data_IF_864150368309
#
_entry.id   IF_864150368309
#
_cell.length_a   1.000
_cell.length_b   1.000
_cell.length_c   1.000
_cell.angle_alpha   90.00
_cell.angle_beta   90.00
_cell.angle_gamma   90.00
#
_symmetry.space_group_name_H-M   'P 1'
#
loop_
_entity.id
_entity.type
_entity.pdbx_description
1 polymer ?
#
# COMPACT_ATOMS: atom_id res chain seq x y z
N UNK A 1 36.60 -10.92 1.52
CA UNK A 1 36.96 -10.09 0.37
C UNK A 1 35.86 -8.51 0.33
N UNK A 2 35.86 -7.66 0.56
CA UNK A 2 34.71 -6.82 -0.09
C UNK A 2 34.63 -6.44 -1.79
N UNK A 3 33.66 -5.99 -1.69
CA UNK A 3 33.44 -5.38 -3.17
C UNK A 3 34.83 -4.21 -3.43
N UNK A 4 34.84 -3.56 -3.07
CA UNK A 4 35.81 -2.58 -2.97
C UNK A 4 37.38 -3.08 -3.87
N UNK A 5 37.78 -4.13 -2.64
CA UNK A 5 39.14 -4.96 -2.87
C UNK A 5 38.94 -5.61 -4.17
N UNK A 6 37.57 -6.37 -4.51
CA UNK A 6 37.39 -7.56 -5.59
C UNK A 6 37.91 -6.72 -6.43
N UNK A 7 37.16 -5.51 -7.03
CA UNK A 7 37.22 -4.73 -8.32
C UNK A 7 38.83 -4.00 -8.54
N UNK A 8 39.45 -3.46 -6.97
CA UNK A 8 40.45 -3.18 -7.51
C UNK A 8 41.59 -4.45 -8.25
N UNK A 9 41.75 -5.83 -7.23
CA UNK A 9 42.33 -6.67 -7.43
C UNK A 9 41.97 -7.21 -9.19
N UNK A 10 40.73 -7.31 -9.76
CA UNK A 10 40.37 -7.62 -11.00
C UNK A 10 40.95 -6.81 -11.93
N UNK A 11 41.13 -5.46 -11.72
CA UNK A 11 41.89 -4.68 -12.61
C UNK A 11 43.50 -4.67 -12.62
N UNK A 12 43.65 -5.18 -11.58
CA UNK A 12 45.34 -5.48 -11.19
C UNK A 12 46.12 -6.92 -10.96
N UNK A 13 44.86 -7.77 -11.76
CA UNK A 13 45.43 -9.26 -11.75
C UNK A 13 46.12 -9.60 -13.52
N UNK A 14 47.36 -10.11 -13.04
CA UNK A 14 48.08 -10.99 -14.28
C UNK A 14 47.40 -12.07 -14.97
N UNK A 15 46.51 -11.76 -15.90
CA UNK A 15 45.77 -12.71 -16.56
C UNK A 15 46.30 -14.52 -16.95
N UNK A 16 48.00 -14.20 -16.21
CA UNK A 16 48.84 -15.83 -16.42
C UNK A 16 48.90 -16.10 -15.02
N UNK A 17 48.37 -15.56 -14.11
CA UNK A 17 48.45 -16.11 -12.56
C UNK A 17 46.99 -16.73 -12.33
N UNK A 18 46.94 -17.86 -12.78
CA UNK A 18 46.17 -18.94 -12.78
C UNK A 18 45.27 -19.20 -11.51
N UNK A 19 45.75 -19.24 -10.49
CA UNK A 19 45.57 -19.09 -8.69
C UNK A 19 45.03 -18.07 -8.96
N UNK A 20 45.44 -17.17 -8.73
CA UNK A 20 44.72 -15.54 -8.67
C UNK A 20 43.54 -15.33 -9.42
N UNK A 21 43.25 -15.74 -10.52
CA UNK A 21 42.38 -15.49 -11.28
C UNK A 21 41.33 -16.59 -11.33
N UNK A 22 41.64 -17.93 -10.93
CA UNK A 22 40.67 -18.73 -10.26
C UNK A 22 40.46 -18.10 -8.93
N UNK A 23 40.43 -17.91 -8.05
CA UNK A 23 40.11 -17.28 -6.53
C UNK A 23 39.41 -15.61 -7.16
N UNK A 24 39.52 -14.97 -8.11
CA UNK A 24 38.68 -13.80 -8.36
C UNK A 24 37.19 -14.17 -8.83
N UNK A 25 37.47 -16.13 -9.72
CA UNK A 25 36.49 -15.82 -10.17
C UNK A 25 35.36 -16.60 -9.72
N UNK A 26 35.83 -17.67 -8.20
CA UNK A 26 35.14 -18.36 -7.41
C UNK A 26 34.62 -17.17 -6.38
N UNK A 27 35.65 -16.30 -6.13
CA UNK A 27 34.47 -15.01 -5.44
C UNK A 27 33.29 -13.80 -6.02
N UNK A 28 33.47 -14.02 -7.34
CA UNK A 28 32.29 -13.71 -8.76
C UNK A 28 31.36 -14.15 -8.36
N UNK A 29 31.82 -15.50 -8.67
CA UNK A 29 30.24 -16.72 -8.70
C UNK A 29 29.57 -16.57 -7.37
N UNK A 30 30.18 -16.61 -6.24
CA UNK A 30 29.42 -16.22 -4.91
C UNK A 30 28.76 -14.74 -4.63
N UNK A 31 29.34 -13.73 -4.80
CA UNK A 31 28.54 -12.49 -5.35
C UNK A 31 27.51 -12.71 -6.46
N UNK A 32 27.53 -13.18 -7.56
CA UNK A 32 26.20 -13.60 -8.15
C UNK A 32 25.26 -14.55 -7.82
N UNK A 33 25.48 -15.30 -6.93
CA UNK A 33 24.58 -16.30 -6.25
C UNK A 33 24.10 -15.35 -5.11
N UNK A 34 24.83 -14.67 -4.05
CA UNK A 34 24.26 -14.00 -3.20
C UNK A 34 23.26 -12.81 -3.90
N UNK A 35 23.69 -12.10 -4.89
CA UNK A 35 23.08 -11.04 -6.02
C UNK A 35 21.30 -11.60 -5.98
N UNK A 36 21.49 -12.88 -6.95
CA UNK A 36 20.66 -13.68 -7.13
C UNK A 36 19.39 -13.98 -6.29
N UNK A 37 20.19 -14.48 -4.71
CA UNK A 37 19.44 -14.73 -3.48
C UNK A 37 18.37 -13.70 -3.14
N UNK A 38 19.15 -12.52 -2.88
CA UNK A 38 18.95 -11.48 -2.41
C UNK A 38 17.87 -9.99 -3.43
N UNK A 39 17.80 -10.70 -4.80
CA UNK A 39 17.03 -10.41 -6.02
C UNK A 39 15.56 -11.42 -5.35
N UNK A 40 15.55 -12.84 -5.43
CA UNK A 40 14.65 -13.57 -5.26
C UNK A 40 13.72 -13.42 -3.61
N UNK A 41 14.50 -13.16 -3.19
CA UNK A 41 13.83 -12.47 -1.92
C UNK A 41 13.31 -10.91 -2.02
N UNK A 42 13.08 -10.14 -2.87
CA UNK A 42 12.29 -9.25 -3.26
C UNK A 42 10.84 -10.07 -3.30
N UNK A 43 9.66 -9.61 -1.80
CA UNK A 43 8.60 -10.15 -2.62
C UNK A 43 7.81 -9.85 -3.91
N UNK A 44 7.83 -10.33 -4.78
CA UNK A 44 6.33 -10.52 -5.68
C UNK A 44 5.24 -9.76 -5.28
N UNK A 45 5.45 -8.61 -5.83
CA UNK A 45 3.62 -7.60 -5.36
C UNK A 45 2.66 -8.42 -6.03
N UNK A 46 1.73 -9.01 -5.16
CA UNK A 46 0.36 -9.61 -5.63
C UNK A 46 -0.11 -9.17 -5.90
N UNK A 47 -0.25 -8.38 -7.04
CA UNK A 47 -0.76 -7.68 -8.08
C UNK A 47 -2.54 -8.08 -8.20
N UNK A 48 -2.86 -9.49 -8.27
CA UNK A 48 -4.11 -10.56 -8.64
C UNK A 48 -4.97 -10.11 -7.19
N UNK A 49 -4.16 -10.82 -6.40
CA UNK A 49 -4.98 -11.10 -4.58
C UNK A 49 -5.24 -9.38 -4.54
N UNK A 50 -4.94 -8.23 -4.97
CA UNK A 50 -5.06 -6.89 -4.64
C UNK A 50 -6.39 -6.55 -5.39
N UNK A 51 -6.75 -7.07 -6.65
CA UNK A 51 -7.26 -6.95 -7.42
C UNK A 51 -8.98 -7.75 -6.87
N UNK A 52 -8.85 -8.83 -6.38
CA UNK A 52 -9.53 -10.06 -5.82
C UNK A 52 -10.27 -9.75 -4.47
N UNK A 53 -8.99 -8.70 -3.75
CA UNK A 53 -9.15 -8.26 -2.51
C UNK A 53 -10.49 -7.03 -2.34
N UNK A 54 -10.13 -6.27 -3.50
CA UNK A 54 -10.74 -4.71 -4.15
C UNK A 54 -12.53 -5.90 -4.23
N UNK A 55 -12.40 -6.56 -5.19
CA UNK A 55 -13.45 -7.12 -5.83
C UNK A 55 -14.75 -8.00 -4.59
N UNK A 56 -14.11 -7.99 -3.69
CA UNK A 56 -14.57 -9.15 -2.97
C UNK A 56 -15.27 -7.84 -1.47
N UNK A 57 -14.09 -7.46 -1.48
CA UNK A 57 -14.66 -6.41 -0.26
C UNK A 57 -15.29 -5.09 -0.91
N UNK A 58 -15.45 -4.87 -2.12
CA UNK A 58 -15.70 -3.35 -2.44
C UNK A 58 -17.25 -3.73 -3.04
N UNK A 59 -18.41 -4.50 -2.67
CA UNK A 59 -19.53 -4.78 -3.40
C UNK A 59 -20.04 -3.95 -3.51
N UNK A 60 -20.34 -2.76 -3.32
CA UNK A 60 -20.72 -1.42 -3.67
C UNK A 60 -20.56 -0.76 -5.04
N UNK A 61 -18.98 -0.98 -5.25
CA UNK A 61 -18.35 -0.33 -6.26
C UNK A 61 -18.50 -0.99 -7.79
N UNK A 62 -18.16 -0.06 -8.55
CA UNK A 62 -17.36 -0.87 -9.76
C UNK A 62 -16.47 -1.74 -9.81
N UNK A 63 -16.56 -3.05 -10.22
CA UNK A 63 -15.85 -4.05 -10.22
C UNK A 63 -14.11 -3.75 -11.73
N UNK A 64 -13.26 -4.15 -10.68
CA UNK A 64 -12.29 -4.31 -11.54
C UNK A 64 -11.44 -5.46 -12.09
N UNK A 65 -12.11 -5.36 -13.64
CA UNK A 65 -11.40 -6.34 -14.11
C UNK A 65 -9.89 -7.26 -14.58
N UNK A 66 -9.43 -6.29 -15.02
CA UNK A 66 -7.85 -6.11 -15.88
C UNK A 66 -7.13 -5.30 -14.72
N UNK A 67 -5.78 -6.17 -14.43
CA UNK A 67 -4.65 -5.51 -14.60
C UNK A 67 -3.66 -4.75 -15.38
N UNK A 68 -4.02 -3.29 -15.62
CA UNK A 68 -3.17 -3.33 -17.04
C UNK A 68 -2.09 -2.56 -16.13
N UNK A 69 -0.74 -2.19 -17.67
CA UNK A 69 0.46 -1.95 -16.87
C UNK A 69 0.38 -0.51 -15.85
N UNK A 70 -0.45 0.01 -15.99
CA UNK A 70 -1.01 1.34 -15.74
C UNK A 70 -1.14 1.54 -13.95
N UNK A 71 -1.78 0.33 -13.85
CA UNK A 71 -2.88 -0.06 -12.71
C UNK A 71 -1.45 -0.68 -11.69
N UNK A 72 -0.72 -1.80 -12.45
CA UNK A 72 0.62 -2.42 -11.79
C UNK A 72 1.55 -1.45 -11.59
N UNK A 73 1.58 -0.26 -12.14
CA UNK A 73 2.55 0.89 -11.96
C UNK A 73 2.53 1.45 -10.58
N UNK A 74 0.53 1.66 -10.62
CA UNK A 74 0.47 2.80 -9.79
C UNK A 74 0.38 1.79 -7.97
N UNK A 75 0.35 0.69 -8.47
CA UNK A 75 0.00 -0.57 -7.36
C UNK A 75 1.88 -0.76 -6.92
N UNK A 76 2.64 -0.84 -7.86
CA UNK A 76 4.01 -0.85 -7.00
C UNK A 76 4.88 0.39 -6.09
N UNK A 77 3.87 1.55 -7.11
CA UNK A 77 4.65 2.55 -6.27
C UNK A 77 3.98 2.93 -4.72
N UNK A 78 3.24 2.25 -4.26
CA UNK A 78 2.15 2.05 -3.42
C UNK A 78 3.60 1.35 -2.15
N UNK A 79 4.22 -0.19 -2.67
CA UNK A 79 4.74 -0.60 -2.07
C UNK A 79 5.99 0.01 -2.18
N UNK A 80 6.81 0.97 -3.15
CA UNK A 80 8.16 1.61 -2.85
C UNK A 80 7.84 2.32 -1.57
N UNK A 81 6.16 2.92 -1.32
CA UNK A 81 6.30 3.79 -0.44
C UNK A 81 5.99 3.15 1.09
N UNK A 82 6.35 1.83 1.04
CA UNK A 82 5.62 1.11 2.36
C UNK A 82 4.65 0.36 2.60
N UNK A 83 3.55 0.66 1.81
CA UNK A 83 2.46 -0.32 2.04
C UNK A 83 2.45 -1.36 1.77
N UNK A 84 1.56 -2.48 2.50
CA UNK A 84 1.40 -3.71 2.24
C UNK A 84 0.11 -3.99 2.01
N UNK A 85 -0.09 -5.32 1.81
CA UNK A 85 -1.52 -5.91 1.06
C UNK A 85 -2.25 -5.84 2.15
N UNK A 86 -2.07 -5.85 3.51
CA UNK A 86 -2.62 -5.35 4.27
C UNK A 86 -3.57 -4.03 4.60
N UNK A 87 -2.46 -3.09 3.90
CA UNK A 87 -3.30 -1.64 3.86
C UNK A 87 -4.36 -1.49 2.78
N UNK A 88 -3.56 -2.11 1.76
CA UNK A 88 -5.02 -2.36 0.80
C UNK A 88 -5.83 -2.68 1.50
N UNK A 89 -6.01 -4.34 2.00
CA UNK A 89 -7.09 -4.25 2.56
C UNK A 89 -8.11 -3.76 3.45
N UNK A 90 -7.39 -2.84 4.68
CA UNK A 90 -8.00 -1.91 5.38
C UNK A 90 -8.41 -0.60 4.77
N UNK A 91 -7.97 -0.01 3.33
CA UNK A 91 -8.51 0.92 2.84
C UNK A 91 -9.85 0.85 2.45
N UNK A 92 -9.84 -0.65 1.79
CA UNK A 92 -11.11 -1.42 0.96
C UNK A 92 -12.37 -1.03 1.90
N UNK A 93 -12.00 -2.13 3.35
CA UNK A 93 -12.63 -2.05 4.06
C UNK A 93 -13.42 -0.38 4.73
N UNK A 94 -12.71 0.08 4.64
CA UNK A 94 -13.07 1.72 5.26
C UNK A 94 -13.58 2.30 3.82
N UNK A 95 -13.47 2.42 2.80
CA UNK A 95 -14.00 2.70 1.65
C UNK A 95 -15.46 1.71 1.84
N UNK A 96 -15.44 0.63 1.67
CA UNK A 96 -16.73 0.07 1.59
C UNK A 96 -18.05 0.35 3.02
N UNK A 97 -17.20 0.90 4.06
CA UNK A 97 -17.89 1.32 4.98
C UNK A 97 -18.28 2.81 4.78
N UNK A 98 -17.81 3.88 4.36
CA UNK A 98 -17.77 4.71 4.17
C UNK A 98 -18.90 5.50 3.22
N UNK A 99 -20.06 5.89 3.25
CA UNK A 99 -21.14 6.37 2.12
C UNK A 99 -20.55 7.53 1.04
N UNK A 100 -20.23 8.48 1.64
CA UNK A 100 -19.46 9.43 0.96
C UNK A 100 -18.64 8.48 -0.51
N UNK A 101 -17.96 7.94 0.10
CA UNK A 101 -16.59 7.38 -1.03
C UNK A 101 -17.59 5.86 -1.87
N UNK A 102 -18.55 5.41 -1.57
CA UNK A 102 -19.63 4.55 -2.48
C UNK A 102 -20.56 4.94 -3.05
N UNK A 103 -20.93 6.35 -2.88
CA UNK A 103 -21.59 7.47 -3.67
C UNK A 103 -22.71 8.31 -3.15
N UNK A 104 -22.87 7.36 -2.04
CA UNK A 104 -24.24 8.48 -1.19
C UNK A 104 -23.50 9.89 -0.69
N UNK A 105 -23.60 10.58 -1.55
CA UNK A 105 -22.98 12.09 -1.47
C UNK A 105 -23.88 12.55 -2.81
N UNK A 106 -24.97 13.48 -2.87
CA UNK A 106 -25.43 14.14 -3.46
C UNK A 106 -24.70 14.29 -5.03
N UNK A 107 -23.34 14.10 -4.85
CA UNK A 107 -22.81 14.40 -6.31
C UNK A 107 -22.49 13.40 -7.31
N UNK A 108 -23.14 11.94 -7.03
CA UNK A 108 -22.94 10.62 -7.77
C UNK A 108 -21.25 10.54 -8.03
N UNK A 109 -20.97 11.03 -7.48
CA UNK A 109 -19.09 10.47 -7.40
C UNK A 109 -18.99 9.01 -6.40
N UNK A 110 -18.22 8.57 -6.79
CA UNK A 110 -17.52 7.28 -5.96
C UNK A 110 -16.38 7.19 -6.08
N UNK A 111 -15.72 6.31 -5.24
CA UNK A 111 -14.07 6.23 -5.40
C UNK A 111 -14.52 4.71 -6.60
N UNK A 112 -12.91 4.56 -7.22
CA UNK A 112 -12.94 3.56 -7.68
C UNK A 112 -11.64 2.94 -7.61
N UNK A 113 -11.38 1.84 -8.55
CA UNK A 113 -10.06 0.65 -8.20
C UNK A 113 -8.87 1.98 -8.71
N UNK A 114 -9.35 2.45 -9.33
CA UNK A 114 -8.11 3.41 -10.34
C UNK A 114 -7.69 4.85 -9.09
N UNK A 115 -8.81 4.92 -8.92
CA UNK A 115 -8.94 6.22 -7.70
C UNK A 115 -8.24 5.42 -6.46
N UNK A 116 -8.16 4.41 -5.93
CA UNK A 116 -7.93 3.65 -4.48
C UNK A 116 -6.30 3.35 -4.70
N UNK A 117 -6.15 3.09 -5.57
CA UNK A 117 -4.39 2.56 -6.16
C UNK A 117 -3.06 3.71 -5.99
N UNK A 118 -4.08 4.95 -5.99
CA UNK A 118 -3.19 6.01 -5.90
C UNK A 118 -2.37 6.33 -4.29
N UNK A 119 -1.30 6.28 -4.68
CA UNK A 119 -0.63 6.06 -3.45
C UNK A 119 -1.42 7.21 -1.87
N UNK A 120 -1.24 8.74 -2.68
CA UNK A 120 -2.10 9.77 -2.15
C UNK A 120 -3.27 9.39 -1.72
N UNK A 121 -4.19 8.92 -2.71
CA UNK A 121 -5.25 8.32 -2.02
C UNK A 121 -5.40 7.16 -1.34
N UNK A 122 -4.54 6.44 -1.17
CA UNK A 122 -5.01 5.47 -0.16
C UNK A 122 -4.47 5.56 0.99
N UNK A 123 -3.57 6.54 0.95
CA UNK A 123 -3.28 7.61 2.47
C UNK A 123 -4.04 8.13 3.54
N UNK A 124 -4.67 8.65 2.21
CA UNK A 124 -5.78 9.79 3.27
C UNK A 124 -7.07 8.87 3.50
N UNK A 125 -7.45 7.39 2.72
CA UNK A 125 -8.49 6.72 2.92
C UNK A 125 -7.77 5.71 4.73
N UNK A 126 -6.82 5.52 4.42
CA UNK A 126 -6.07 4.83 5.86
C UNK A 126 -6.36 5.82 6.71
N UNK A 127 -6.29 7.29 6.68
CA UNK A 127 -6.09 8.08 7.74
C UNK A 127 -7.47 8.32 8.10
N UNK A 128 -8.38 8.02 7.56
CA UNK A 128 -10.35 7.92 7.43
C UNK A 128 -10.35 9.26 7.48
N UNK A 129 -9.76 9.87 6.72
CA UNK A 129 -10.36 11.97 6.12
C UNK A 129 -12.01 12.00 5.79
N UNK A 130 -12.57 10.68 4.96
CA UNK A 130 -13.40 11.42 4.59
C UNK A 130 -14.59 10.60 5.43
N UNK A 131 -14.55 9.74 6.82
CA UNK A 131 -15.23 9.32 7.74
C UNK A 131 -15.74 10.48 8.47
N UNK A 132 -14.23 11.05 8.69
CA UNK A 132 -14.30 12.57 9.98
C UNK A 132 -15.50 13.66 9.41
N UNK A 133 -14.79 14.14 8.01
CA UNK A 133 -15.63 14.79 7.15
C UNK A 133 -17.22 14.72 7.05
N UNK A 134 -17.23 13.09 6.98
CA UNK A 134 -19.66 13.04 7.25
C UNK A 134 -19.69 13.33 8.85
N UNK A 135 -18.85 12.40 9.98
CA UNK A 135 -19.29 13.40 11.10
C UNK A 135 -19.44 14.16 11.31
N UNK A 136 -18.68 15.23 10.41
CA UNK A 136 -18.27 16.97 11.29
C UNK A 136 -19.51 17.65 10.60
N UNK A 137 -20.35 16.75 9.11
CA UNK A 137 -21.57 17.28 8.68
C UNK A 137 -22.88 16.61 8.63
N UNK A 138 -22.85 15.84 9.63
CA UNK A 138 -23.58 14.87 10.58
C UNK A 138 -23.50 15.32 11.74
N UNK A 139 -23.50 16.47 12.91
CA UNK A 139 -23.76 16.83 13.97
C UNK A 139 -24.70 15.98 14.48
N UNK A 140 -25.03 14.96 14.41
CA UNK A 140 -26.21 14.68 15.50
C UNK A 140 -25.54 14.46 16.62
N UNK A 141 -24.85 15.06 17.07
CA UNK A 141 -24.52 15.53 18.40
C UNK A 141 -25.25 16.67 18.51
N UNK A 142 -26.88 16.61 18.68
CA UNK A 142 -27.99 17.85 19.17
C UNK A 142 -27.22 18.28 20.97
N UNK A 143 -26.65 18.99 20.52
CA UNK A 143 -25.86 19.42 21.76
C UNK A 143 -27.03 20.41 22.70
N UNK A 144 -27.82 20.61 21.26
CA UNK A 144 -29.59 21.16 22.64
C UNK A 144 -30.44 20.21 22.98
N UNK A 145 -30.01 18.87 22.30
CA UNK A 145 -30.85 18.00 22.98
C UNK A 145 -30.13 16.92 24.41
N UNK A 146 -28.59 17.33 24.43
CA UNK A 146 -28.19 16.89 25.43
C UNK A 146 -28.37 18.20 26.39
N UNK A 147 -27.91 19.30 26.18
CA UNK A 147 -28.87 20.63 27.02
C UNK A 147 -30.07 20.54 27.77
N UNK A 148 -31.00 20.04 26.98
CA UNK A 148 -31.78 20.01 27.13
C UNK A 148 -32.58 18.86 28.54
N UNK A 149 -31.58 17.61 28.18
CA UNK A 149 -31.56 16.54 29.04
C UNK A 149 -30.87 17.09 30.19
N UNK A 150 -29.80 17.57 30.01
CA UNK A 150 -29.08 18.63 31.44
C UNK A 150 -29.98 19.16 32.43
N UNK A 151 -31.28 19.63 31.23
CA UNK A 151 -31.93 20.77 32.40
C UNK A 151 -32.87 20.03 33.19
N UNK A 152 -33.37 18.97 32.43
CA UNK A 152 -34.46 18.01 33.18
C UNK A 152 -34.42 17.18 34.37
N UNK A 153 -32.70 16.48 34.37
CA UNK A 153 -32.10 15.42 34.83
C UNK A 153 -31.57 15.91 36.28
N UNK A 154 -32.78 16.47 37.08
CA UNK A 154 -32.86 16.26 38.52
C UNK A 154 -33.29 14.89 38.85
N UNK A 155 -32.19 14.10 39.80
CA UNK A 155 -32.49 12.81 40.51
C UNK A 155 -33.62 13.50 41.67
N UNK A 156 -34.64 12.51 41.46
CA UNK A 156 -35.96 12.44 42.72
C UNK A 156 -34.86 11.61 43.34
N UNK A 157 -34.94 12.22 44.73
CA UNK A 157 -34.42 11.38 46.07
C UNK A 157 -35.66 11.17 46.59
#
# INVERSE_FOLDING_TARGET
MDMETFVKECRSCDPHDTAKVSELLAFGAQLGEAIIEARGKRERIPYEKILELYNNICVSLPKAHKLSTERRTRINSCFTQKFTVKDFETAFRTVQNTPFLRGENGRGWHATFDWLIKPSNLLKVLENTYGAAEAAKNPSFDIDLIMERAKYGKPQI
#
